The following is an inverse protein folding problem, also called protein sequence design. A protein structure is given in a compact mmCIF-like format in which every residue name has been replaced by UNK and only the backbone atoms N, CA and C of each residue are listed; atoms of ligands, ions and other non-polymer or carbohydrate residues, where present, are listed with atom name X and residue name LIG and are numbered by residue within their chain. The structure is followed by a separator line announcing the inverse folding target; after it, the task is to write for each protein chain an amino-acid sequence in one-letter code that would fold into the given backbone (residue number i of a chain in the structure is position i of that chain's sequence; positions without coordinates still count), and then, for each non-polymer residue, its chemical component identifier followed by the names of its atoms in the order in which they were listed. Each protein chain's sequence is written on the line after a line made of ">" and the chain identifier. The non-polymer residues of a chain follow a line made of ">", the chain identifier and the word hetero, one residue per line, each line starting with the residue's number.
data_IF_437993396707
#
_entry.id   IF_437993396707
#
_cell.length_a   1.000
_cell.length_b   1.000
_cell.length_c   1.000
_cell.angle_alpha   90.00
_cell.angle_beta   90.00
_cell.angle_gamma   90.00
#
_symmetry.space_group_name_H-M   'P 1'
#
loop_
_entity.id
_entity.type
_entity.pdbx_description
1 polymer ?
#
# COMPACT_ATOMS: atom_id res chain seq x y z
N UNK A 1 12.77 -14.44 3.40
CA UNK A 1 13.47 -12.85 3.02
C UNK A 1 12.84 -11.48 4.37
N UNK A 2 13.60 -10.44 4.11
CA UNK A 2 13.22 -9.29 4.98
C UNK A 2 11.90 -8.85 4.73
N UNK A 3 11.38 -8.00 4.99
CA UNK A 3 9.96 -7.64 4.74
C UNK A 3 10.70 -5.92 4.71
N UNK A 4 10.33 -5.26 3.46
CA UNK A 4 10.75 -3.84 3.11
C UNK A 4 10.18 -2.71 3.73
N UNK A 5 10.54 -1.70 4.11
CA UNK A 5 9.82 -0.46 4.57
C UNK A 5 9.61 0.63 3.48
N UNK A 6 10.33 0.34 2.28
CA UNK A 6 9.85 1.17 1.39
C UNK A 6 9.53 0.58 -0.07
N UNK A 7 8.67 1.25 -0.47
CA UNK A 7 8.04 0.44 -1.53
C UNK A 7 7.94 1.87 -2.85
N UNK A 8 8.32 1.10 -4.44
CA UNK A 8 8.14 2.03 -5.52
C UNK A 8 6.95 1.94 -5.79
N UNK A 9 6.61 3.05 -5.78
CA UNK A 9 5.12 3.69 -6.78
C UNK A 9 5.10 4.52 -7.78
N UNK A 10 4.18 4.08 -8.66
CA UNK A 10 3.99 4.42 -10.11
C UNK A 10 2.47 4.93 -10.33
N UNK A 11 2.35 6.50 -10.52
CA UNK A 11 1.04 6.83 -10.67
C UNK A 11 0.78 6.96 -12.35
N UNK A 12 -0.81 5.82 -12.27
CA UNK A 12 -0.56 5.34 -13.71
C UNK A 12 -2.05 6.49 -13.97
N UNK A 13 -1.49 7.39 -14.68
CA UNK A 13 -2.83 8.15 -15.57
C UNK A 13 -3.13 7.33 -16.27
N UNK A 14 -4.55 7.42 -16.09
CA UNK A 14 -5.90 7.49 -17.29
C UNK A 14 -5.59 7.55 -18.54
N UNK A 15 -4.90 7.23 -19.39
CA UNK A 15 -4.83 7.81 -20.54
C UNK A 15 -6.35 8.07 -21.35
N UNK A 16 -7.23 8.99 -21.37
CA UNK A 16 -8.56 9.74 -22.45
C UNK A 16 -9.41 8.46 -21.93
N UNK A 17 -10.10 8.19 -21.32
CA UNK A 17 -11.64 7.95 -21.46
C UNK A 17 -12.23 9.51 -22.13
N UNK A 18 -13.23 8.86 -23.39
CA UNK A 18 -13.50 9.85 -24.51
C UNK A 18 -14.79 10.25 -23.63
N UNK A 19 -14.80 11.76 -23.77
CA UNK A 19 -16.16 12.30 -22.93
C UNK A 19 -17.14 12.08 -23.10
N UNK A 20 -17.94 11.46 -23.46
CA UNK A 20 -19.38 11.30 -23.71
C UNK A 20 -20.40 10.14 -22.94
N UNK A 21 -20.12 10.31 -21.80
CA UNK A 21 -21.36 9.70 -20.85
C UNK A 21 -21.37 10.42 -19.52
N UNK A 22 -22.30 11.24 -19.37
CA UNK A 22 -22.71 11.93 -18.48
C UNK A 22 -22.78 10.79 -17.16
N UNK A 23 -22.18 10.68 -16.11
CA UNK A 23 -22.22 9.91 -14.72
C UNK A 23 -21.74 11.06 -13.61
N UNK A 24 -22.66 11.21 -12.79
CA UNK A 24 -22.19 11.76 -11.38
C UNK A 24 -20.88 11.51 -11.11
N UNK A 25 -20.30 12.98 -10.24
CA UNK A 25 -18.89 13.36 -10.01
C UNK A 25 -18.38 12.64 -9.34
N UNK A 26 -17.50 11.65 -9.12
CA UNK A 26 -17.05 10.17 -8.66
C UNK A 26 -15.10 10.80 -9.21
N UNK A 27 -14.72 11.21 -8.85
CA UNK A 27 -13.54 11.51 -9.25
C UNK A 27 -12.88 10.26 -9.58
N UNK A 28 -12.30 9.81 -10.54
CA UNK A 28 -11.57 8.89 -11.12
C UNK A 28 -10.34 8.79 -10.33
N UNK A 29 -10.74 7.26 -8.88
CA UNK A 29 -9.44 6.84 -8.16
C UNK A 29 -8.12 6.74 -9.32
N UNK A 30 -6.45 7.68 -8.55
CA UNK A 30 -5.26 7.36 -9.18
C UNK A 30 -5.42 6.02 -8.81
N UNK A 31 -5.01 5.29 -10.05
CA UNK A 31 -4.49 3.83 -10.05
C UNK A 31 -2.84 3.62 -9.75
N UNK A 32 -2.59 3.26 -8.87
CA UNK A 32 -1.12 3.28 -8.62
C UNK A 32 -0.51 1.48 -8.98
N UNK A 33 0.47 1.69 -8.93
CA UNK A 33 1.51 0.11 -9.49
C UNK A 33 2.68 0.10 -8.39
N UNK A 34 2.19 -0.79 -7.65
CA UNK A 34 3.12 -0.80 -6.66
C UNK A 34 4.57 -1.86 -6.96
N UNK A 35 5.67 -1.83 -6.09
CA UNK A 35 6.78 -2.30 -6.67
C UNK A 35 7.45 -2.61 -5.42
N UNK A 36 7.71 -4.02 -4.41
CA UNK A 36 8.22 -3.98 -3.28
C UNK A 36 8.73 -5.17 -3.45
N UNK A 37 10.42 -5.24 -2.44
CA UNK A 37 11.44 -5.98 -2.69
C UNK A 37 12.47 -5.52 -3.67
N UNK A 38 13.68 -6.20 -3.08
CA UNK A 38 15.12 -5.81 -3.52
C UNK A 38 15.00 -5.61 -5.02
N UNK A 39 14.42 -6.77 -5.87
CA UNK A 39 14.45 -7.17 -6.75
C UNK A 39 13.80 -6.41 -8.23
N UNK A 40 12.93 -5.24 -7.26
CA UNK A 40 12.09 -4.42 -7.77
C UNK A 40 12.93 -2.85 -7.98
N UNK A 41 13.22 -2.79 -6.61
CA UNK A 41 14.12 -1.13 -6.13
C UNK A 41 15.14 -1.26 -6.49
N UNK A 42 15.85 -1.75 -6.84
CA UNK A 42 17.42 -1.80 -7.30
C UNK A 42 17.43 -1.30 -9.03
N UNK A 43 15.99 -1.09 -9.54
CA UNK A 43 15.91 -1.33 -11.08
C UNK A 43 15.06 0.21 -11.40
N UNK A 44 15.55 1.55 -12.29
CA UNK A 44 15.07 2.40 -12.24
C UNK A 44 14.68 2.47 -13.43
N UNK A 45 13.19 3.14 -12.99
CA UNK A 45 11.91 2.99 -13.32
C UNK A 45 11.53 4.73 -13.66
N UNK A 46 10.77 5.20 -15.04
CA UNK A 46 10.08 6.35 -14.90
C UNK A 46 8.68 6.66 -14.29
N UNK A 47 8.67 7.71 -14.01
CA UNK A 47 8.02 8.48 -12.86
C UNK A 47 7.36 7.09 -11.92
N UNK A 48 8.23 6.78 -11.19
CA UNK A 48 8.02 6.07 -10.10
C UNK A 48 9.10 6.60 -9.03
N UNK A 49 8.33 6.80 -7.66
CA UNK A 49 8.89 7.24 -6.57
C UNK A 49 9.22 6.34 -5.69
N UNK A 50 10.26 6.32 -4.77
CA UNK A 50 10.44 5.50 -3.18
C UNK A 50 9.29 6.44 -2.30
N UNK A 51 8.68 5.09 -1.82
CA UNK A 51 7.50 5.95 -0.73
C UNK A 51 8.09 4.96 0.43
N UNK A 52 7.41 5.55 1.71
CA UNK A 52 6.82 4.69 2.88
C UNK A 52 5.57 4.77 2.96
N UNK A 53 4.88 3.48 3.67
CA UNK A 53 3.95 3.52 4.38
C UNK A 53 3.50 4.42 6.18
N UNK A 54 4.24 4.44 6.20
CA UNK A 54 5.04 4.63 7.70
C UNK A 54 5.39 6.01 8.11
N UNK A 55 4.66 6.99 9.09
CA UNK A 55 5.48 8.29 9.30
C UNK A 55 4.97 8.05 10.95
N UNK A 56 6.44 8.80 12.08
CA UNK A 56 6.12 8.69 12.77
C UNK A 56 5.29 7.96 14.49
N UNK A 57 5.48 6.04 13.35
CA UNK A 57 5.20 5.03 13.51
C UNK A 57 3.41 4.73 13.29
N UNK A 58 2.96 5.49 12.35
CA UNK A 58 1.79 5.77 12.23
C UNK A 58 1.97 5.36 10.81
N UNK A 59 0.43 4.14 10.22
CA UNK A 59 0.45 3.92 8.88
C UNK A 59 -0.26 5.44 8.49
N UNK A 60 0.60 5.98 7.44
CA UNK A 60 -0.48 7.02 6.65
C UNK A 60 -0.66 6.71 5.37
N UNK A 61 -0.38 6.12 4.67
CA UNK A 61 -1.14 4.79 3.54
C UNK A 61 -1.25 3.71 3.38
N UNK A 62 -2.72 3.47 3.69
CA UNK A 62 -3.16 2.17 3.95
C UNK A 62 -3.07 1.34 2.58
N UNK A 63 -3.21 2.17 1.76
CA UNK A 63 -3.35 1.53 0.19
C UNK A 63 -1.73 0.72 0.09
N UNK A 64 -0.91 1.30 0.55
CA UNK A 64 0.54 1.01 0.36
C UNK A 64 0.61 0.15 1.57
N UNK A 65 0.20 0.08 2.65
CA UNK A 65 0.76 -0.88 3.79
C UNK A 65 -0.24 -2.24 3.13
N UNK A 66 -1.12 -2.30 2.74
CA UNK A 66 -1.99 -3.85 1.89
C UNK A 66 -1.04 -3.99 1.40
N UNK A 67 -0.49 -3.27 0.33
CA UNK A 67 -0.05 -4.29 -0.59
C UNK A 67 1.36 -4.64 -0.19
N UNK A 68 2.03 -4.13 0.93
CA UNK A 68 3.49 -4.35 1.52
C UNK A 68 2.49 -5.99 2.22
N UNK A 69 1.83 -5.90 3.25
CA UNK A 69 1.11 -6.95 3.62
C UNK A 69 0.53 -8.48 2.96
N UNK A 70 -0.14 -8.38 2.11
CA UNK A 70 -0.19 -8.92 0.59
C UNK A 70 1.39 -9.57 -0.24
N UNK A 71 2.20 -8.87 -0.34
CA UNK A 71 3.65 -8.99 -0.78
C UNK A 71 4.06 -9.77 0.66
N UNK A 72 4.25 -9.48 1.36
CA UNK A 72 4.79 -10.67 2.71
C UNK A 72 4.17 -11.94 3.02
N UNK A 73 3.00 -12.00 3.24
CA UNK A 73 2.42 -12.87 2.78
C UNK A 73 2.81 -13.67 1.77
N UNK A 74 3.03 -13.76 0.26
CA UNK A 74 2.93 -14.32 -0.94
C UNK A 74 4.45 -14.28 -1.16
N UNK A 75 4.97 -13.49 -0.59
CA UNK A 75 6.76 -13.95 -1.01
C UNK A 75 7.93 -14.14 0.48
N UNK A 76 7.30 -13.75 1.46
CA UNK A 76 8.23 -13.78 2.69
C UNK A 76 7.47 -14.80 3.68
N UNK A 77 6.09 -15.23 3.86
CA UNK A 77 5.94 -16.11 4.76
C UNK A 77 5.29 -17.64 3.97
N UNK A 78 4.83 -17.46 2.66
CA UNK A 78 4.24 -18.48 1.47
C UNK A 78 2.92 -19.06 2.33
N UNK A 79 2.29 -18.20 2.71
CA UNK A 79 0.83 -18.54 3.57
C UNK A 79 -0.25 -17.88 3.26
N UNK A 80 -1.15 -18.52 3.64
CA UNK A 80 -2.59 -17.74 3.14
C UNK A 80 -3.21 -16.46 4.65
N UNK A 81 -3.11 -15.98 4.51
CA UNK A 81 -3.48 -14.45 5.25
C UNK A 81 -4.35 -14.86 6.22
N UNK A 82 -5.54 -15.28 5.83
CA UNK A 82 -7.09 -16.16 5.91
C UNK A 82 -7.21 -17.17 7.08
N UNK A 83 -6.02 -17.73 7.52
CA UNK A 83 -5.18 -18.79 8.01
C UNK A 83 -4.63 -18.68 9.38
N UNK A 84 -3.99 -17.07 9.35
CA UNK A 84 -3.10 -16.87 9.93
C UNK A 84 -3.63 -15.66 11.04
N UNK A 85 -3.29 -16.18 12.28
CA UNK A 85 -4.24 -15.25 13.40
C UNK A 85 -2.54 -14.16 13.16
N UNK A 86 -2.68 -12.72 13.67
CA UNK A 86 -1.65 -11.83 13.24
C UNK A 86 -1.88 -10.74 15.08
N UNK A 87 -0.79 -10.66 14.82
CA UNK A 87 -0.69 -9.96 16.03
C UNK A 87 -0.07 -8.36 15.62
N UNK A 88 -0.57 -7.08 15.66
CA UNK A 88 0.13 -6.02 15.58
C UNK A 88 -0.05 -5.36 16.66
N UNK A 89 1.73 -5.00 16.44
CA UNK A 89 1.69 -3.70 17.96
C UNK A 89 1.89 -2.06 17.23
N UNK A 90 1.82 -1.40 18.12
CA UNK A 90 1.32 -0.14 17.93
C UNK A 90 1.78 0.91 18.71
N UNK A 91 2.18 2.16 18.48
CA UNK A 91 2.95 3.04 19.08
C UNK A 91 2.24 3.72 19.92
N UNK A 92 2.79 3.50 21.51
CA UNK A 92 1.81 3.93 22.67
C UNK A 92 0.97 5.46 22.49
N UNK A 93 1.90 6.59 21.70
CA UNK A 93 1.31 7.89 21.32
C UNK A 93 0.08 7.86 20.73
N UNK A 94 -0.64 6.96 20.09
CA UNK A 94 -1.52 6.98 18.91
C UNK A 94 -3.13 7.53 19.68
N UNK A 95 -3.20 8.30 18.65
CA UNK A 95 -4.77 9.25 18.99
C UNK A 95 -5.72 7.95 18.31
N UNK A 96 -6.88 8.32 19.40
CA UNK A 96 -7.52 7.13 19.30
C UNK A 96 -8.46 6.96 18.08
N UNK A 97 -8.55 7.57 16.55
CA UNK A 97 -8.66 7.58 15.47
C UNK A 97 -8.54 5.94 14.71
N UNK A 98 -6.69 6.20 15.09
CA UNK A 98 -6.30 5.11 14.35
C UNK A 98 -6.17 3.77 14.77
N UNK A 99 -6.47 3.39 15.89
CA UNK A 99 -6.78 1.98 16.65
C UNK A 99 -7.76 1.02 15.97
N UNK A 100 -9.08 1.95 15.92
CA UNK A 100 -10.23 1.22 15.21
C UNK A 100 -10.10 0.91 13.77
N UNK A 101 -9.35 1.71 12.60
CA UNK A 101 -9.17 1.26 11.67
C UNK A 101 -8.03 -0.04 11.42
N UNK A 102 -7.02 -0.43 11.77
CA UNK A 102 -6.11 -1.69 12.16
C UNK A 102 -6.90 -2.37 12.63
N UNK A 103 -8.45 -2.27 13.10
CA UNK A 103 -9.08 -3.72 13.50
C UNK A 103 -10.13 -4.20 12.71
N UNK A 104 -10.94 -3.13 11.77
CA UNK A 104 -11.35 -3.43 10.61
C UNK A 104 -10.90 -3.61 9.57
N UNK A 105 -9.44 -4.10 9.12
CA UNK A 105 -8.62 -4.24 8.36
C UNK A 105 -8.85 -6.15 8.46
#
# INVERSE_FOLDING_TARGET
>A
GDIPSDVGVQEILDQAVDDTVDQDAQKPAKKRKFYIGNEHLGVPRANTEIQSFMKDGMVEDWEIFEQMIDYAYANVFFAESKYQPVLFSESAFIEGLHKTLIMSA
#
